data_IF_431633357312
#
_entry.id   IF_431633357312
#
_cell.length_a   1.000
_cell.length_b   1.000
_cell.length_c   1.000
_cell.angle_alpha   90.00
_cell.angle_beta   90.00
_cell.angle_gamma   90.00
#
_symmetry.space_group_name_H-M   'P 1'
#
loop_
_entity.id
_entity.type
_entity.pdbx_description
1 polymer ?
#
# COMPACT_ATOMS: atom_id res chain seq x y z
N UNK A 1 29.67 -7.86 14.83
CA UNK A 1 29.20 -6.92 13.65
C UNK A 1 28.82 -8.26 12.90
N UNK A 2 27.44 -8.33 12.58
CA UNK A 2 26.74 -9.25 11.78
C UNK A 2 26.77 -8.99 10.23
N UNK A 3 28.22 -9.50 9.74
CA UNK A 3 28.23 -9.62 8.32
C UNK A 3 27.22 -10.16 7.73
N UNK A 4 26.20 -9.60 7.21
CA UNK A 4 25.07 -9.65 6.03
C UNK A 4 25.89 -10.38 4.69
N UNK A 5 26.23 -11.76 4.54
CA UNK A 5 25.88 -12.44 3.37
C UNK A 5 25.19 -11.63 2.36
N UNK A 6 26.01 -10.76 1.43
CA UNK A 6 24.71 -10.19 0.39
C UNK A 6 24.90 -11.08 -0.74
N UNK A 7 23.69 -11.30 -0.76
CA UNK A 7 23.23 -11.38 -2.09
C UNK A 7 22.68 -10.50 -2.55
N UNK A 8 23.48 -10.19 -4.16
CA UNK A 8 23.91 -9.37 -4.84
C UNK A 8 23.00 -9.09 -5.66
N UNK A 9 21.58 -9.61 -5.39
CA UNK A 9 20.56 -9.83 -6.18
C UNK A 9 19.35 -8.95 -6.02
N UNK A 10 19.10 -8.36 -6.95
CA UNK A 10 18.57 -7.50 -6.78
C UNK A 10 17.06 -7.97 -6.59
N UNK A 11 16.24 -7.27 -5.76
CA UNK A 11 15.03 -7.97 -4.84
C UNK A 11 13.97 -6.66 -5.34
N UNK A 12 12.82 -7.63 -5.83
CA UNK A 12 11.39 -7.08 -6.13
C UNK A 12 10.52 -7.56 -5.06
N UNK A 13 9.87 -6.65 -4.52
CA UNK A 13 8.76 -7.42 -3.17
C UNK A 13 7.23 -6.91 -4.06
N UNK A 14 6.71 -8.83 -3.81
CA UNK A 14 5.55 -8.18 -4.10
C UNK A 14 4.66 -8.35 -2.86
N UNK A 15 3.82 -7.77 -1.93
CA UNK A 15 2.95 -7.80 -0.72
C UNK A 15 1.85 -7.66 -0.84
N UNK A 16 0.50 -8.09 -0.23
CA UNK A 16 -0.60 -7.57 0.14
C UNK A 16 -1.23 -7.79 1.05
N UNK A 17 -2.18 -6.90 1.27
CA UNK A 17 -3.18 -6.97 2.77
C UNK A 17 -4.23 -7.69 2.10
N UNK A 18 -4.83 -9.33 2.83
CA UNK A 18 -6.45 -9.24 3.01
C UNK A 18 -7.36 -8.96 3.83
N UNK A 19 -8.25 -8.17 2.88
CA UNK A 19 -9.45 -8.08 3.87
C UNK A 19 -10.69 -8.88 3.37
N UNK A 20 -10.99 -9.64 4.66
CA UNK A 20 -11.94 -10.62 4.73
C UNK A 20 -13.35 -10.12 4.27
N UNK A 21 -14.35 -11.08 3.60
CA UNK A 21 -15.53 -10.38 3.62
C UNK A 21 -16.63 -11.69 4.61
N UNK A 22 -17.34 -10.64 5.12
CA UNK A 22 -18.32 -11.00 6.41
C UNK A 22 -19.68 -10.82 5.72
N UNK A 23 -20.70 -11.75 5.85
CA UNK A 23 -21.89 -11.53 5.50
C UNK A 23 -22.79 -10.32 5.46
N UNK A 24 -22.58 -9.27 6.31
CA UNK A 24 -22.42 -8.17 6.52
C UNK A 24 -22.16 -7.19 6.10
N UNK A 25 -20.98 -7.43 4.77
CA UNK A 25 -20.91 -5.98 4.58
C UNK A 25 -21.02 -5.68 2.94
N UNK A 26 -20.96 -4.03 3.33
CA UNK A 26 -21.68 -3.76 1.91
C UNK A 26 -20.56 -3.48 1.10
N UNK A 27 -21.27 -2.95 -0.53
CA UNK A 27 -19.61 -2.49 -1.16
C UNK A 27 -19.03 -1.21 -0.97
N UNK A 28 -19.59 -0.84 0.20
CA UNK A 28 -19.23 0.94 0.76
C UNK A 28 -17.99 0.23 1.44
N UNK A 29 -18.16 -0.78 2.36
CA UNK A 29 -17.06 -1.43 3.18
C UNK A 29 -15.85 -2.03 2.60
N UNK A 30 -16.26 -2.40 1.48
CA UNK A 30 -14.95 -3.34 0.55
C UNK A 30 -14.55 -1.97 -0.03
N UNK A 31 -14.80 -0.62 -0.38
CA UNK A 31 -13.96 0.38 -0.55
C UNK A 31 -13.34 1.22 0.68
N UNK A 32 -13.59 1.13 1.61
CA UNK A 32 -12.55 1.62 2.86
C UNK A 32 -11.72 0.80 3.49
N UNK A 33 -10.41 0.85 2.71
CA UNK A 33 -9.24 -0.25 3.37
C UNK A 33 -8.73 0.24 3.71
N UNK A 34 -8.95 1.74 4.76
CA UNK A 34 -7.65 1.94 5.21
C UNK A 34 -7.17 1.07 6.19
N UNK A 35 -7.45 0.52 6.66
CA UNK A 35 -5.92 -1.11 6.93
C UNK A 35 -5.05 -1.24 5.82
N UNK A 36 -5.15 -1.68 4.63
CA UNK A 36 -4.21 -1.38 3.36
C UNK A 36 -3.45 -0.48 3.53
N UNK A 37 -3.87 0.70 3.35
CA UNK A 37 -3.14 1.66 3.15
C UNK A 37 -1.94 2.14 4.58
N UNK A 38 -2.39 1.79 6.04
CA UNK A 38 -1.36 1.64 6.78
C UNK A 38 -0.66 0.73 6.78
N UNK A 39 -1.07 -0.79 6.60
CA UNK A 39 -0.02 -1.66 6.03
C UNK A 39 0.93 -1.05 4.76
N UNK A 40 0.37 -0.43 3.77
CA UNK A 40 1.08 -0.38 2.77
C UNK A 40 2.42 1.06 2.71
N UNK A 41 2.29 1.77 3.64
CA UNK A 41 2.39 2.99 3.97
C UNK A 41 4.06 2.73 5.06
N UNK A 42 3.48 1.72 5.81
CA UNK A 42 4.07 1.41 7.03
C UNK A 42 5.40 0.61 6.32
N UNK A 43 5.20 -0.54 5.76
CA UNK A 43 5.91 -1.37 4.72
C UNK A 43 7.34 -0.40 3.86
N UNK A 44 6.76 0.47 3.24
CA UNK A 44 7.10 1.26 2.53
C UNK A 44 8.22 2.15 3.04
N UNK A 45 7.79 2.49 4.20
CA UNK A 45 9.03 3.18 5.37
C UNK A 45 9.97 2.58 6.09
N UNK A 46 9.72 0.93 6.04
CA UNK A 46 10.43 -0.09 6.52
C UNK A 46 11.25 -0.69 5.14
N UNK A 47 10.98 -0.40 3.98
CA UNK A 47 11.54 -0.85 2.88
C UNK A 47 12.44 0.50 2.59
N UNK A 48 12.23 2.15 2.71
CA UNK A 48 13.08 2.95 2.48
C UNK A 48 14.23 2.68 3.43
N UNK A 49 13.84 2.37 4.93
CA UNK A 49 15.25 1.99 5.96
C UNK A 49 16.17 1.04 5.63
N UNK A 50 15.38 -0.23 4.77
CA UNK A 50 16.37 -1.14 4.28
C UNK A 50 17.22 -0.84 3.30
N UNK A 51 16.92 0.19 1.96
CA UNK A 51 17.31 0.93 1.02
C UNK A 51 18.47 1.86 1.67
N UNK A 52 18.38 1.86 2.96
CA UNK A 52 19.13 2.97 3.34
C UNK A 52 20.47 2.56 4.17
N UNK A 53 20.10 1.38 4.20
CA UNK A 53 20.96 0.34 4.86
C UNK A 53 21.90 -0.40 4.22
N UNK A 54 21.67 -0.42 3.10
CA UNK A 54 22.32 -1.20 1.83
C UNK A 54 21.83 -2.13 1.38
N UNK A 55 20.82 -2.41 1.10
CA UNK A 55 20.00 -3.67 0.15
C UNK A 55 19.43 -2.67 -1.18
N UNK A 56 19.66 -3.85 -2.06
CA UNK A 56 19.79 -3.20 -3.34
C UNK A 56 18.28 -3.60 -4.30
N UNK A 57 17.09 -3.00 -3.65
CA UNK A 57 15.80 -2.63 -3.77
C UNK A 57 15.61 -2.01 -5.10
N UNK A 58 14.95 -2.53 -6.00
CA UNK A 58 14.44 -1.61 -7.35
C UNK A 58 13.21 -1.38 -7.73
N UNK A 59 12.39 -2.31 -7.20
CA UNK A 59 10.93 -1.83 -7.24
C UNK A 59 10.28 -2.60 -6.37
N UNK A 60 8.93 -2.35 -6.16
CA UNK A 60 7.47 -2.58 -5.59
C UNK A 60 6.91 -2.47 -6.07
N UNK A 61 6.12 -3.78 -5.86
CA UNK A 61 4.34 -4.46 -6.41
C UNK A 61 3.72 -4.53 -5.67
N UNK A 62 2.48 -3.67 -5.70
CA UNK A 62 1.28 -4.50 -4.63
C UNK A 62 0.70 -5.13 -5.08
N UNK A 63 0.59 -6.47 -4.57
CA UNK A 63 -0.52 -7.64 -4.32
C UNK A 63 -2.31 -7.21 -3.98
N UNK A 64 -2.67 -7.26 -4.43
CA UNK A 64 -2.66 -7.34 -6.54
C UNK A 64 -3.76 -5.81 -6.65
N UNK A 65 -3.45 -5.42 -8.15
CA UNK A 65 -4.63 -4.92 -9.29
C UNK A 65 -5.82 -4.83 -8.39
N UNK A 66 -6.44 -6.30 -8.81
CA UNK A 66 -7.54 -6.28 -8.64
C UNK A 66 -8.12 -7.50 -7.83
N UNK A 67 -9.19 -7.52 -7.09
CA UNK A 67 -9.39 -8.60 -6.65
C UNK A 67 -9.57 -9.51 -6.94
N UNK A 68 -9.24 -10.96 -6.93
CA UNK A 68 -8.35 -12.10 -7.20
C UNK A 68 -9.65 -13.20 -6.77
N UNK A 69 -9.08 -14.52 -7.08
CA UNK A 69 -9.27 -16.01 -6.97
C UNK A 69 -8.11 -16.47 -5.85
N UNK A 70 -8.35 -16.68 -4.27
CA UNK A 70 -7.27 -16.45 -3.90
C UNK A 70 -7.50 -18.24 -3.45
N UNK A 71 -7.28 -18.79 -4.28
CA UNK A 71 -6.56 -20.40 -4.24
C UNK A 71 -7.48 -20.88 -2.67
N UNK A 72 -7.35 -21.44 -1.82
CA UNK A 72 -7.78 -22.47 -0.41
C UNK A 72 -9.03 -21.51 -0.17
N UNK A 73 -8.94 -19.67 -0.38
CA UNK A 73 -9.98 -18.97 0.39
C UNK A 73 -11.14 -18.81 -0.52
N UNK A 74 -10.99 -19.19 -1.78
CA UNK A 74 -11.77 -18.63 -3.28
C UNK A 74 -11.73 -16.93 -3.35
N UNK A 75 -13.03 -17.09 -3.69
CA UNK A 75 -13.78 -15.69 -3.57
C UNK A 75 -14.37 -14.93 -2.10
N UNK A 76 -13.41 -15.61 -1.30
CA UNK A 76 -13.95 -14.95 0.12
C UNK A 76 -12.65 -13.77 0.76
N UNK A 77 -12.03 -13.71 0.14
CA UNK A 77 -10.81 -12.75 0.30
C UNK A 77 -10.55 -11.49 -0.79
N UNK A 78 -10.26 -10.53 -0.11
CA UNK A 78 -10.39 -9.01 -1.27
C UNK A 78 -8.52 -8.76 -0.80
N UNK A 79 -8.29 -8.58 -1.82
CA UNK A 79 -6.49 -8.39 -1.84
C UNK A 79 -6.05 -7.10 -3.09
N UNK A 80 -7.39 -6.86 -3.85
CA UNK A 80 -6.97 -5.81 -4.68
C UNK A 80 -6.94 -4.63 -4.22
N UNK A 81 -6.42 -3.75 -5.13
CA UNK A 81 -6.65 -2.05 -4.68
C UNK A 81 -8.11 -1.71 -5.99
N UNK A 82 -8.14 -2.59 -6.76
CA UNK A 82 -10.00 -2.35 -7.32
C UNK A 82 -10.72 -3.01 -6.41
N UNK A 83 -11.94 -3.31 -6.13
CA UNK A 83 -13.28 -4.07 -6.17
C UNK A 83 -13.51 -4.54 -7.22
N UNK A 84 -13.54 -6.34 -7.26
CA UNK A 84 -14.27 -6.89 -8.27
C UNK A 84 -15.84 -6.84 -7.70
N UNK A 85 -16.95 -6.74 -8.55
CA UNK A 85 -17.95 -7.10 -8.32
C UNK A 85 -18.23 -8.53 -9.34
N UNK A 86 -18.18 -9.76 -8.72
CA UNK A 86 -18.15 -10.87 -9.52
C UNK A 86 -19.23 -11.56 -10.17
N UNK A 87 -20.12 -10.91 -9.85
CA UNK A 87 -21.62 -10.49 -10.77
C UNK A 87 -21.63 -9.65 -11.86
N UNK A 88 -21.49 -8.42 -11.50
CA UNK A 88 -21.66 -7.43 -12.23
C UNK A 88 -20.22 -7.79 -13.44
N UNK A 89 -18.76 -8.13 -13.14
CA UNK A 89 -17.56 -7.54 -13.29
C UNK A 89 -17.24 -6.33 -13.15
N UNK A 90 -18.25 -5.41 -13.01
CA UNK A 90 -17.44 -3.72 -12.27
C UNK A 90 -16.27 -3.22 -11.43
N UNK A 91 -15.28 -2.93 -11.96
CA UNK A 91 -14.61 -2.85 -11.01
C UNK A 91 -14.58 -1.13 -10.31
N UNK A 92 -14.42 -1.09 -9.07
CA UNK A 92 -14.99 -0.29 -8.24
C UNK A 92 -13.13 0.39 -7.35
N UNK A 93 -12.51 1.09 -7.71
CA UNK A 93 -11.07 1.72 -7.05
C UNK A 93 -11.21 1.94 -5.17
N UNK A 94 -10.67 1.12 -4.63
CA UNK A 94 -10.46 1.33 -3.33
C UNK A 94 -10.01 2.89 -2.92
N UNK A 95 -9.78 3.17 -1.36
CA UNK A 95 -9.39 4.35 -0.91
C UNK A 95 -7.80 3.90 -1.19
N UNK A 96 -6.99 3.08 -1.04
CA UNK A 96 -5.94 2.34 -0.98
C UNK A 96 -5.49 2.84 -2.89
N UNK A 97 -6.26 2.36 -3.49
CA UNK A 97 -6.33 2.67 -4.61
C UNK A 97 -5.60 4.33 -5.18
N UNK A 98 -6.81 5.39 -4.96
CA UNK A 98 -6.27 6.69 -4.73
C UNK A 98 -5.02 7.24 -3.89
N UNK A 99 -4.98 6.44 -2.84
CA UNK A 99 -3.71 7.09 -1.69
C UNK A 99 -2.74 6.54 -2.86
N UNK A 100 -2.68 5.58 -3.23
CA UNK A 100 -1.00 4.60 -4.02
C UNK A 100 -1.07 5.79 -5.44
N UNK A 101 -1.91 6.29 -5.97
CA UNK A 101 -1.96 6.90 -7.10
C UNK A 101 -1.26 8.78 -6.27
N UNK A 102 -1.58 8.63 -5.95
CA UNK A 102 -1.43 9.87 -5.02
C UNK A 102 0.01 9.93 -4.76
N UNK A 103 0.55 9.07 -3.71
CA UNK A 103 1.86 8.53 -3.31
C UNK A 103 2.97 8.39 -4.41
N UNK A 104 2.88 7.56 -5.62
CA UNK A 104 3.32 7.89 -6.98
C UNK A 104 3.32 9.09 -7.23
N UNK A 105 2.13 10.02 -7.24
CA UNK A 105 2.60 11.43 -7.79
C UNK A 105 3.45 12.30 -7.08
N UNK A 106 3.72 11.86 -5.84
CA UNK A 106 4.76 12.69 -4.81
C UNK A 106 3.67 13.76 -3.88
N UNK A 107 2.38 13.72 -4.27
CA UNK A 107 1.18 14.81 -3.60
C UNK A 107 1.42 14.58 -2.16
N UNK A 108 1.68 13.61 -1.82
CA UNK A 108 1.35 13.22 -0.49
C UNK A 108 3.00 14.02 0.64
N UNK A 109 4.28 13.83 -0.09
CA UNK A 109 5.52 14.72 0.10
C UNK A 109 5.27 15.61 0.62
N UNK A 110 4.31 16.63 -0.60
CA UNK A 110 4.63 18.09 -0.51
C UNK A 110 3.62 18.60 0.48
N UNK A 111 2.71 17.96 1.46
CA UNK A 111 1.75 18.32 1.95
C UNK A 111 2.45 18.13 3.44
N UNK A 112 3.44 17.51 3.72
CA UNK A 112 3.96 17.41 4.88
C UNK A 112 5.24 18.46 4.89
N UNK A 113 5.42 18.42 4.15
CA UNK A 113 6.59 19.75 4.17
C UNK A 113 5.90 20.99 4.28
N UNK A 114 4.77 21.37 3.42
CA UNK A 114 3.89 22.21 3.55
C UNK A 114 3.60 22.50 4.89
N UNK A 115 2.73 22.28 6.03
CA UNK A 115 2.80 21.74 7.14
C UNK A 115 3.57 22.11 7.66
N UNK A 116 4.73 21.52 7.98
CA UNK A 116 6.11 21.77 9.00
C UNK A 116 6.75 23.37 8.60
N UNK A 117 6.76 23.81 7.62
CA UNK A 117 6.76 24.62 7.12
C UNK A 117 6.33 26.45 7.77
N UNK A 118 5.00 25.99 7.39
CA UNK A 118 4.12 27.04 8.33
C UNK A 118 3.66 26.82 10.03
N UNK A 119 4.45 25.54 10.55
CA UNK A 119 4.47 25.55 11.91
C UNK A 119 6.22 26.37 12.04
N UNK A 120 6.69 26.44 11.53
CA UNK A 120 8.41 26.79 11.53
C UNK A 120 7.71 28.42 11.37
N UNK A 121 7.28 28.65 10.82
CA UNK A 121 7.05 30.53 10.69
C UNK A 121 6.22 31.49 11.79
N UNK A 122 5.61 30.25 12.85
CA UNK A 122 5.02 30.76 13.69
C UNK A 122 5.67 30.71 15.17
N UNK A 123 6.81 30.21 15.28
CA UNK A 123 7.76 30.23 16.40
C UNK A 123 8.82 31.16 16.21
N UNK A 124 9.52 31.94 14.72
CA UNK A 124 10.31 33.19 14.96
C UNK A 124 10.03 33.80 15.19
N UNK A 125 8.97 34.73 16.48
CA UNK A 125 8.65 35.50 16.40
C UNK A 125 9.86 36.27 17.02
#
# INVERSE_FOLDING_TARGET
MIQCTRYLVCVYVFLGYAQGSNSSMSAKDFTNDTPRINYIRDYLTFLASAIRNGADVRGYFIWSLLDCFEWTSGYTLRLGLYHVDFNTLKRTPKLSANWFRKFLKGSLVGTRLRDKSSQLQHYTA
#
